data_IF_569814986733
#
_entry.id   IF_569814986733
#
_cell.length_a   1.000
_cell.length_b   1.000
_cell.length_c   1.000
_cell.angle_alpha   90.00
_cell.angle_beta   90.00
_cell.angle_gamma   90.00
#
_symmetry.space_group_name_H-M   'P 1'
#
loop_
_entity.id
_entity.type
_entity.pdbx_description
1 polymer ?
#
# COMPACT_ATOMS: atom_id res chain seq x y z
N UNK A 1 -65.85 -15.22 79.71
CA UNK A 1 -64.34 -15.71 79.06
C UNK A 1 -64.59 -17.44 78.39
N UNK A 2 -63.38 -17.53 77.47
CA UNK A 2 -63.70 -17.10 75.47
C UNK A 2 -64.67 -18.29 75.50
N UNK A 3 -64.43 -18.15 73.64
CA UNK A 3 -63.92 -18.03 72.71
C UNK A 3 -64.58 -17.88 71.36
N UNK A 4 -63.99 -17.39 70.57
CA UNK A 4 -65.01 -16.62 68.94
C UNK A 4 -64.26 -18.08 68.39
N UNK A 5 -64.91 -18.88 67.22
CA UNK A 5 -64.15 -19.03 66.12
C UNK A 5 -63.51 -18.63 65.30
N UNK A 6 -61.93 -18.65 65.44
CA UNK A 6 -61.70 -18.19 64.00
C UNK A 6 -61.31 -19.13 62.45
N UNK A 7 -61.99 -18.97 61.47
CA UNK A 7 -61.84 -19.78 60.12
C UNK A 7 -60.73 -18.81 60.01
N UNK A 8 -59.86 -19.66 59.25
CA UNK A 8 -58.85 -19.24 58.29
C UNK A 8 -58.72 -20.37 56.78
N UNK A 9 -59.05 -19.73 56.01
CA UNK A 9 -58.75 -20.30 54.44
C UNK A 9 -57.04 -19.53 54.01
N UNK A 10 -56.16 -20.61 53.37
CA UNK A 10 -55.08 -20.30 53.08
C UNK A 10 -55.53 -20.81 51.31
N UNK A 11 -55.09 -19.42 50.64
CA UNK A 11 -55.14 -20.07 49.20
C UNK A 11 -54.14 -20.70 48.82
N UNK A 12 -54.04 -21.61 47.66
CA UNK A 12 -52.84 -22.10 47.17
C UNK A 12 -52.24 -21.25 45.72
N UNK A 13 -50.99 -21.30 45.92
CA UNK A 13 -50.69 -20.06 44.95
C UNK A 13 -49.77 -20.99 43.65
N UNK A 14 -50.40 -21.29 42.90
CA UNK A 14 -49.94 -21.44 41.37
C UNK A 14 -48.34 -20.30 41.16
N UNK A 15 -47.06 -21.17 40.70
CA UNK A 15 -46.41 -20.34 40.23
C UNK A 15 -46.54 -20.51 38.78
N UNK A 16 -46.86 -19.39 37.87
CA UNK A 16 -46.46 -19.48 36.92
C UNK A 16 -45.14 -19.03 36.14
N UNK A 17 -44.84 -20.34 35.56
CA UNK A 17 -42.91 -20.02 35.13
C UNK A 17 -43.26 -19.40 33.06
N UNK A 18 -43.04 -18.52 33.01
CA UNK A 18 -42.39 -17.66 32.10
C UNK A 18 -41.18 -17.72 31.72
N UNK A 19 -41.43 -19.12 30.55
CA UNK A 19 -40.43 -19.22 29.57
C UNK A 19 -40.38 -18.08 28.48
N UNK A 20 -39.59 -17.21 28.56
CA UNK A 20 -38.75 -16.30 27.66
C UNK A 20 -37.84 -17.07 26.71
N UNK A 21 -38.61 -17.46 25.97
CA UNK A 21 -38.00 -17.44 24.51
C UNK A 21 -36.90 -16.39 24.32
N UNK A 22 -35.71 -16.49 24.84
CA UNK A 22 -34.69 -15.50 24.24
C UNK A 22 -34.13 -15.94 22.75
N UNK A 23 -35.00 -15.36 22.24
CA UNK A 23 -34.37 -15.21 20.39
C UNK A 23 -33.36 -14.20 20.44
N UNK A 24 -32.24 -14.95 20.56
CA UNK A 24 -30.59 -14.50 20.05
C UNK A 24 -31.07 -14.43 18.19
N UNK A 25 -31.40 -13.29 18.33
CA UNK A 25 -31.00 -12.80 16.44
C UNK A 25 -29.67 -13.11 16.27
N UNK A 26 -28.57 -14.09 16.10
CA UNK A 26 -27.96 -13.78 15.70
C UNK A 26 -27.73 -12.53 14.18
N UNK A 27 -26.82 -11.86 14.53
CA UNK A 27 -26.60 -11.10 13.09
C UNK A 27 -26.72 -12.19 11.79
N UNK A 28 -27.98 -11.94 10.93
CA UNK A 28 -27.97 -12.28 9.29
C UNK A 28 -26.76 -12.05 9.03
N UNK A 29 -25.07 -12.28 8.79
CA UNK A 29 -24.69 -11.75 8.05
C UNK A 29 -24.83 -12.61 6.66
N UNK A 30 -25.50 -11.14 6.03
CA UNK A 30 -25.84 -11.36 4.03
C UNK A 30 -24.27 -12.20 3.80
N UNK A 31 -23.59 -13.37 3.99
CA UNK A 31 -23.37 -14.23 3.32
C UNK A 31 -23.37 -14.39 1.90
N UNK A 32 -23.92 -13.10 1.25
CA UNK A 32 -24.04 -13.20 -0.61
C UNK A 32 -23.06 -12.40 -0.97
N UNK A 33 -22.38 -13.50 -1.75
CA UNK A 33 -21.10 -13.18 -2.82
C UNK A 33 -20.09 -13.90 -2.87
N UNK A 34 -19.10 -14.11 -3.97
CA UNK A 34 -17.49 -14.39 -3.72
C UNK A 34 -16.69 -13.48 -2.75
N UNK A 35 -15.70 -14.52 -2.04
CA UNK A 35 -14.78 -13.64 -1.43
C UNK A 35 -14.31 -12.87 -2.06
N UNK A 36 -13.51 -11.88 -0.94
CA UNK A 36 -12.75 -10.85 -1.51
C UNK A 36 -11.66 -10.30 -0.88
N UNK A 37 -10.51 -10.20 -1.40
CA UNK A 37 -9.55 -9.32 -0.89
C UNK A 37 -9.74 -7.84 -1.82
N UNK A 38 -9.51 -6.42 -0.84
CA UNK A 38 -9.81 -5.64 -1.30
C UNK A 38 -8.39 -4.63 -0.72
N UNK A 39 -8.18 -3.51 -1.67
CA UNK A 39 -6.61 -2.87 -1.07
C UNK A 39 -7.22 -1.34 -1.50
N UNK A 40 -6.90 -0.96 -0.41
CA UNK A 40 -7.40 1.02 -0.24
C UNK A 40 -6.14 1.62 -0.22
N UNK A 41 -5.48 3.16 -0.23
CA UNK A 41 -4.31 3.72 0.15
C UNK A 41 -4.46 4.76 -1.22
N UNK A 42 -2.49 4.95 -1.26
CA UNK A 42 -1.88 5.54 -2.39
C UNK A 42 -1.56 4.86 -3.87
N UNK A 43 -0.78 5.13 -4.54
CA UNK A 43 -0.66 5.17 -5.97
C UNK A 43 0.79 3.48 -5.02
N UNK A 44 1.25 3.03 -4.14
CA UNK A 44 2.01 2.07 -3.99
C UNK A 44 1.39 0.85 -4.03
N UNK A 45 0.16 1.14 -2.86
CA UNK A 45 -0.65 0.22 -3.56
C UNK A 45 -1.55 0.09 -4.43
N UNK A 46 -2.31 1.07 -5.15
CA UNK A 46 -2.02 1.21 -6.66
C UNK A 46 -2.12 0.69 -7.71
N UNK A 47 -0.44 0.26 -8.00
CA UNK A 47 0.27 -0.72 -8.53
C UNK A 47 0.83 0.48 -9.56
N UNK A 48 0.75 1.67 -9.30
CA UNK A 48 2.26 3.07 -10.15
C UNK A 48 2.97 2.22 -10.67
N UNK A 49 3.34 2.45 -11.81
CA UNK A 49 4.36 1.84 -12.31
C UNK A 49 4.35 0.48 -12.94
N UNK A 50 3.71 -0.43 -12.15
CA UNK A 50 3.21 -1.56 -12.56
C UNK A 50 3.89 -1.84 -13.96
N UNK A 51 3.54 -0.74 -15.45
CA UNK A 51 3.95 -1.05 -16.07
C UNK A 51 5.10 -1.37 -16.95
N UNK A 52 6.21 -1.02 -15.90
CA UNK A 52 7.51 -1.36 -16.08
C UNK A 52 8.30 -2.68 -15.60
N UNK A 53 9.33 -3.15 -16.40
CA UNK A 53 9.82 -4.36 -16.05
C UNK A 53 11.11 -4.27 -15.89
N UNK A 54 11.71 -3.63 -14.99
CA UNK A 54 12.79 -2.62 -14.78
C UNK A 54 12.89 -1.55 -15.66
N UNK A 55 14.10 -1.21 -15.26
CA UNK A 55 14.71 0.13 -15.99
C UNK A 55 15.60 0.12 -17.17
N UNK A 56 15.67 0.88 -18.30
CA UNK A 56 16.60 1.03 -19.18
C UNK A 56 16.97 2.15 -19.54
N UNK A 57 18.03 2.76 -20.15
CA UNK A 57 18.42 3.69 -20.27
C UNK A 57 18.55 4.36 -22.08
N UNK A 58 17.28 2.91 -22.48
CA UNK A 58 17.21 2.83 -24.08
C UNK A 58 15.58 3.88 -24.25
N UNK A 59 15.38 4.79 -24.42
CA UNK A 59 14.31 5.82 -24.59
C UNK A 59 13.73 5.18 -25.68
N UNK A 60 13.97 4.29 -26.50
CA UNK A 60 12.94 4.00 -27.81
C UNK A 60 12.15 3.22 -27.51
N UNK A 61 11.28 2.43 -28.85
CA UNK A 61 11.09 1.14 -28.80
C UNK A 61 10.00 0.30 -27.56
N UNK A 62 10.38 -0.60 -27.21
CA UNK A 62 9.97 -1.10 -25.91
C UNK A 62 11.03 -0.58 -25.37
N UNK A 63 11.45 -0.11 -24.81
CA UNK A 63 13.05 0.97 -23.78
C UNK A 63 13.64 -0.72 -23.37
N UNK A 64 14.42 -1.17 -24.38
CA UNK A 64 14.60 -2.64 -24.26
C UNK A 64 13.98 -3.41 -24.00
N UNK A 65 12.45 -3.85 -24.37
CA UNK A 65 11.68 -4.52 -23.40
C UNK A 65 11.09 -4.45 -21.68
N UNK A 66 11.13 -3.16 -21.21
CA UNK A 66 11.02 -2.45 -19.78
C UNK A 66 9.31 -1.98 -20.00
N UNK A 67 9.13 -1.48 -20.99
CA UNK A 67 7.52 -0.51 -21.28
C UNK A 67 6.46 -2.25 -21.35
N UNK A 68 5.35 -2.80 -20.81
CA UNK A 68 4.71 -3.06 -20.92
C UNK A 68 3.67 -2.95 -22.19
N UNK A 69 3.51 -1.78 -22.02
CA UNK A 69 2.45 -1.17 -22.67
C UNK A 69 2.78 -1.06 -24.15
N UNK A 70 4.21 -1.21 -24.41
CA UNK A 70 4.31 -1.45 -26.10
C UNK A 70 3.86 -1.90 -26.94
N UNK A 71 3.32 -1.24 -27.94
CA UNK A 71 2.44 -2.17 -29.16
C UNK A 71 2.93 -2.31 -30.70
N UNK A 72 4.37 -2.32 -30.22
CA UNK A 72 5.48 -2.21 -31.88
C UNK A 72 5.66 -0.75 -32.25
N UNK A 73 4.67 0.08 -32.28
CA UNK A 73 4.54 1.19 -32.88
C UNK A 73 4.08 2.39 -31.84
N UNK A 74 4.08 2.14 -30.63
CA UNK A 74 3.58 3.13 -30.17
C UNK A 74 3.19 2.20 -28.45
N UNK A 75 2.48 3.19 -27.39
CA UNK A 75 2.27 2.83 -25.99
C UNK A 75 0.70 2.59 -25.93
N UNK A 76 0.59 1.99 -25.28
CA UNK A 76 -1.02 1.87 -24.50
C UNK A 76 -0.97 1.78 -23.03
N UNK A 77 -0.90 2.37 -21.95
CA UNK A 77 -1.08 2.59 -20.80
C UNK A 77 -2.02 1.86 -20.25
N UNK A 78 -3.32 1.88 -21.09
CA UNK A 78 -4.48 1.66 -20.71
C UNK A 78 -4.80 0.13 -21.20
N UNK A 79 -3.80 -0.96 -21.66
CA UNK A 79 -3.85 -2.22 -21.28
C UNK A 79 -3.05 -2.70 -19.78
N UNK A 80 -2.21 -1.87 -19.24
CA UNK A 80 -1.54 -1.96 -17.69
C UNK A 80 -2.80 -1.40 -16.65
N UNK A 81 -3.16 -0.40 -16.79
CA UNK A 81 -4.16 0.32 -15.92
C UNK A 81 -5.47 0.39 -15.77
N UNK A 82 -5.52 -0.49 -17.53
CA UNK A 82 -7.11 -0.63 -17.50
C UNK A 82 -7.96 1.15 -17.80
N UNK A 83 -8.89 1.50 -17.55
CA UNK A 83 -9.96 2.72 -17.49
C UNK A 83 -9.30 3.82 -16.08
N UNK A 84 -8.61 3.26 -15.51
CA UNK A 84 -8.43 4.58 -14.08
C UNK A 84 -6.68 5.10 -14.79
N UNK A 85 -6.00 4.69 -15.91
CA UNK A 85 -5.15 5.70 -16.56
C UNK A 85 -5.78 6.95 -16.54
N UNK A 86 -6.77 7.04 -17.49
CA UNK A 86 -7.52 8.07 -17.53
C UNK A 86 -7.88 8.88 -16.92
N UNK A 87 -8.44 8.56 -15.66
CA UNK A 87 -8.32 9.28 -14.23
C UNK A 87 -7.23 9.33 -13.48
N UNK A 88 -5.92 8.65 -13.91
CA UNK A 88 -4.84 8.83 -13.21
C UNK A 88 -4.90 8.09 -11.75
N UNK A 89 -5.47 7.22 -11.48
CA UNK A 89 -5.75 6.07 -10.22
C UNK A 89 -4.17 5.22 -10.63
N UNK A 90 -4.28 5.09 -11.89
CA UNK A 90 -3.20 4.66 -11.87
C UNK A 90 -3.07 2.68 -11.16
N UNK A 91 -4.25 2.24 -11.44
CA UNK A 91 -4.61 0.80 -10.80
C UNK A 91 -4.06 -0.50 -11.61
N UNK A 92 -2.75 -0.39 -11.68
CA UNK A 92 -2.31 -1.71 -12.34
C UNK A 92 -2.96 -3.05 -12.03
N UNK A 93 -2.52 -3.52 -13.39
CA UNK A 93 -3.33 -4.80 -13.09
C UNK A 93 -1.94 -6.33 -12.76
N UNK A 94 -0.52 -5.71 -11.94
CA UNK A 94 0.10 -6.42 -11.66
C UNK A 94 -0.30 -6.19 -9.80
N UNK A 95 -0.66 -4.79 -9.26
CA UNK A 95 -0.64 -4.56 -7.95
C UNK A 95 -0.53 -5.44 -7.37
N UNK A 96 -0.14 -5.32 -6.03
CA UNK A 96 -0.07 -6.36 -4.98
C UNK A 96 -1.01 -6.99 -4.65
N UNK A 97 -2.35 -6.78 -4.73
CA UNK A 97 -3.92 -7.10 -4.41
C UNK A 97 -4.07 -8.10 -5.57
N UNK A 98 -3.82 -8.11 -6.50
CA UNK A 98 -4.02 -8.55 -8.05
C UNK A 98 -3.24 -9.85 -8.32
N UNK A 99 -2.01 -9.71 -7.36
CA UNK A 99 -0.70 -10.75 -8.07
C UNK A 99 -0.81 -11.53 -6.65
N UNK A 100 -1.50 -11.08 -5.31
CA UNK A 100 -1.24 -12.43 -4.33
C UNK A 100 -2.44 -13.25 -4.57
N UNK A 101 -2.02 -14.50 -4.17
CA UNK A 101 -2.46 -15.80 -3.92
C UNK A 101 -3.30 -16.50 -2.65
N UNK A 102 -4.21 -17.51 -2.82
CA UNK A 102 -4.60 -18.08 -1.47
C UNK A 102 -5.90 -17.17 -0.77
N UNK A 103 -5.67 -15.81 -1.27
CA UNK A 103 -6.93 -14.56 -0.10
C UNK A 103 -8.15 -14.97 -0.50
N UNK A 104 -8.39 -14.61 -1.65
CA UNK A 104 -10.13 -14.86 -2.16
C UNK A 104 -10.16 -14.99 -3.99
N UNK A 105 -11.70 -15.38 -3.72
CA UNK A 105 -12.41 -15.47 -5.26
C UNK A 105 -12.06 -14.14 -6.14
N UNK A 106 -11.83 -13.09 -5.38
CA UNK A 106 -12.38 -11.70 -6.12
C UNK A 106 -11.02 -10.37 -5.58
N UNK A 107 -10.20 -10.18 -6.32
CA UNK A 107 -9.53 -8.80 -6.02
C UNK A 107 -9.85 -7.83 -6.44
N UNK A 108 -9.86 -7.09 -5.43
CA UNK A 108 -10.18 -5.43 -5.36
C UNK A 108 -9.55 -4.68 -5.56
N UNK A 109 -9.34 -3.56 -6.31
CA UNK A 109 -8.51 -2.86 -5.90
C UNK A 109 -9.00 -1.14 -5.85
N UNK A 110 -8.99 -0.80 -4.95
CA UNK A 110 -9.80 0.57 -4.65
C UNK A 110 -8.96 1.94 -4.32
N UNK A 111 -7.26 1.49 -4.13
CA UNK A 111 -6.38 2.47 -4.08
C UNK A 111 -6.00 3.44 -5.38
N UNK A 112 -6.28 4.64 -5.03
CA UNK A 112 -6.05 5.67 -6.17
C UNK A 112 -4.40 6.58 -6.04
N UNK A 113 -3.72 6.46 -7.19
CA UNK A 113 -2.44 7.25 -6.55
C UNK A 113 -2.88 8.80 -6.43
N UNK A 114 -1.83 9.47 -5.51
CA UNK A 114 -2.06 10.65 -5.37
C UNK A 114 -2.74 10.52 -3.74
N UNK A 115 -3.62 10.10 -3.11
CA UNK A 115 -4.73 9.75 -2.33
C UNK A 115 -3.63 9.64 -1.02
N UNK A 116 -4.33 11.10 -0.49
CA UNK A 116 -4.11 11.35 1.44
C UNK A 116 -5.16 10.30 2.30
N UNK A 117 -4.89 10.36 3.95
CA UNK A 117 -5.85 9.92 3.90
C UNK A 117 -6.95 10.12 4.38
N UNK A 118 -7.41 11.94 3.78
CA UNK A 118 -8.64 12.47 3.87
C UNK A 118 -9.76 11.75 2.47
N UNK A 119 -9.10 11.25 1.55
CA UNK A 119 -9.55 10.05 0.68
C UNK A 119 -10.01 8.99 1.03
N UNK A 120 -9.30 8.50 2.17
CA UNK A 120 -9.98 7.05 3.07
C UNK A 120 -11.41 7.08 3.38
N UNK A 121 -11.23 8.44 4.05
CA UNK A 121 -12.58 8.35 5.21
C UNK A 121 -14.19 8.60 4.05
N UNK A 122 -15.21 7.88 4.83
CA UNK A 122 -16.51 7.86 4.36
C UNK A 122 -16.82 9.51 4.10
N UNK A 123 -17.63 10.23 3.46
CA UNK A 123 -17.97 11.30 2.71
C UNK A 123 -19.00 11.56 4.48
N UNK A 124 -19.58 11.07 4.95
CA UNK A 124 -20.09 11.44 6.06
C UNK A 124 -19.51 11.67 7.33
N UNK A 125 -18.16 11.86 6.82
CA UNK A 125 -17.30 11.92 8.21
C UNK A 125 -16.16 12.92 8.04
N UNK A 126 -16.83 13.48 7.00
CA UNK A 126 -15.35 14.25 6.19
C UNK A 126 -14.36 14.02 5.11
N UNK A 127 -14.56 12.84 4.37
CA UNK A 127 -13.89 12.17 3.13
C UNK A 127 -13.85 12.96 1.96
N UNK A 128 -13.18 12.90 1.24
CA UNK A 128 -13.07 14.08 0.15
C UNK A 128 -12.67 12.69 -1.05
N UNK A 129 -13.76 12.76 -2.39
CA UNK A 129 -13.92 12.37 -3.62
C UNK A 129 -12.40 13.08 -4.15
N UNK A 130 -12.07 12.02 -4.77
CA UNK A 130 -10.91 12.24 -5.47
C UNK A 130 -10.63 11.44 -7.32
N UNK A 131 -10.02 12.39 -8.12
CA UNK A 131 -9.88 12.31 -9.37
C UNK A 131 -11.31 11.69 -10.53
N UNK A 132 -11.93 12.18 -9.56
CA UNK A 132 -13.62 11.84 -10.06
C UNK A 132 -14.33 10.23 -9.42
N UNK A 133 -13.82 10.02 -8.40
CA UNK A 133 -14.11 8.82 -7.75
C UNK A 133 -14.56 9.33 -5.96
N UNK A 134 -15.58 8.59 -5.94
CA UNK A 134 -16.37 8.76 -3.95
C UNK A 134 -15.21 8.59 -3.19
N UNK A 135 -15.15 8.83 -2.03
CA UNK A 135 -13.84 8.17 -1.02
C UNK A 135 -13.81 6.44 -0.72
N UNK A 136 -12.91 5.84 -0.90
CA UNK A 136 -12.38 4.80 -1.15
C UNK A 136 -13.35 3.46 -0.13
N UNK A 137 -13.17 4.76 1.11
CA UNK A 137 -14.41 3.98 2.28
C UNK A 137 -16.01 3.61 1.48
N UNK A 138 -16.29 4.35 1.16
CA UNK A 138 -17.65 4.63 0.70
C UNK A 138 -18.02 3.59 -0.65
N UNK A 139 -16.67 3.41 -1.64
CA UNK A 139 -16.43 2.60 -2.74
C UNK A 139 -16.46 1.17 -1.89
N UNK A 140 -15.69 1.10 -0.49
CA UNK A 140 -15.60 -0.30 -0.21
C UNK A 140 -17.27 -0.35 0.67
N UNK A 141 -17.86 -0.16 0.86
CA UNK A 141 -19.39 -0.11 1.67
C UNK A 141 -19.95 -0.59 -0.25
N UNK A 142 -19.77 -0.25 -1.24
CA UNK A 142 -20.29 -0.97 -2.13
C UNK A 142 -19.90 -2.48 -2.43
N UNK A 143 -18.26 -2.35 -2.22
CA UNK A 143 -18.06 -4.20 -1.99
C UNK A 143 -18.49 -4.66 -1.20
N UNK A 144 -18.33 -4.11 -0.17
CA UNK A 144 -18.89 -5.11 1.03
C UNK A 144 -20.28 -5.89 1.19
N UNK A 145 -21.11 -5.13 0.67
CA UNK A 145 -22.84 -5.22 0.11
C UNK A 145 -22.69 -6.53 -0.66
N UNK A 146 -21.71 -6.90 -1.38
CA UNK A 146 -21.92 -7.31 -2.25
C UNK A 146 -20.91 -8.84 -2.17
N UNK A 147 -19.81 -8.60 -1.57
CA UNK A 147 -18.91 -9.70 -1.76
C UNK A 147 -18.76 -10.05 0.35
N UNK A 148 -18.02 -11.14 0.25
CA UNK A 148 -17.78 -11.83 1.82
C UNK A 148 -16.20 -11.07 1.66
N UNK A 149 -15.74 -9.34 2.05
CA UNK A 149 -14.42 -9.71 2.50
C UNK A 149 -13.53 -10.22 3.48
N UNK A 150 -12.64 -10.41 3.27
CA UNK A 150 -11.81 -11.43 3.78
C UNK A 150 -10.70 -10.60 4.39
N UNK A 151 -10.14 -9.77 3.62
CA UNK A 151 -8.79 -9.20 3.82
C UNK A 151 -8.99 -7.99 3.16
N UNK A 152 -8.10 -6.83 4.15
CA UNK A 152 -8.51 -5.51 3.82
C UNK A 152 -7.28 -5.05 3.50
N UNK A 153 -6.24 -4.56 2.78
CA UNK A 153 -4.98 -4.02 2.68
C UNK A 153 -4.98 -2.50 2.85
N UNK A 154 -4.15 -1.74 3.47
CA UNK A 154 -4.26 -0.54 3.42
C UNK A 154 -2.61 0.62 3.39
N UNK A 155 -2.29 1.23 2.26
CA UNK A 155 -1.05 2.12 2.62
C UNK A 155 -1.27 3.50 1.98
N UNK A 156 -1.60 4.03 3.61
CA UNK A 156 -1.41 5.71 3.19
C UNK A 156 -1.06 6.28 3.72
N UNK A 157 -0.70 8.11 3.73
CA UNK A 157 -0.24 8.68 4.94
C UNK A 157 1.21 8.92 4.02
N UNK A 158 1.94 8.33 3.01
CA UNK A 158 3.06 8.93 2.07
C UNK A 158 2.62 10.21 1.46
N UNK A 159 1.80 10.28 1.06
CA UNK A 159 1.12 12.08 0.60
C UNK A 159 1.47 12.99 1.34
N UNK A 160 0.46 12.34 2.62
CA UNK A 160 0.19 13.57 3.81
C UNK A 160 1.33 13.86 4.08
N UNK A 161 2.38 13.19 4.12
CA UNK A 161 4.10 13.84 4.60
C UNK A 161 4.49 14.15 3.36
N UNK A 162 4.10 14.35 2.41
CA UNK A 162 4.63 14.59 1.30
C UNK A 162 5.80 13.92 0.52
N UNK A 163 5.95 12.95 0.31
CA UNK A 163 7.26 12.48 -0.22
C UNK A 163 7.21 12.60 -1.50
N UNK A 164 6.49 12.81 -2.20
CA UNK A 164 6.68 13.00 -3.50
C UNK A 164 7.34 14.58 -4.16
N UNK A 165 7.31 15.55 -3.07
CA UNK A 165 8.03 17.10 -2.93
C UNK A 165 9.56 16.53 -2.12
N UNK A 166 9.62 15.66 -1.51
CA UNK A 166 10.82 15.24 -1.02
C UNK A 166 12.01 14.66 -2.08
N UNK A 167 10.89 13.78 -2.73
CA UNK A 167 12.16 13.24 -3.64
C UNK A 167 12.21 13.96 -4.87
N UNK A 168 11.53 15.13 -4.92
CA UNK A 168 11.56 16.04 -5.91
C UNK A 168 12.35 17.12 -5.51
N UNK A 169 12.66 17.53 -4.61
CA UNK A 169 13.31 18.24 -3.63
C UNK A 169 14.93 18.13 -3.69
N UNK A 170 15.21 16.26 -3.16
CA UNK A 170 16.52 15.63 -3.31
C UNK A 170 16.62 15.56 -4.70
N UNK A 171 16.07 15.52 -5.98
CA UNK A 171 16.22 15.37 -7.10
C UNK A 171 17.07 16.28 -7.51
N UNK A 172 15.90 18.06 -7.40
CA UNK A 172 16.65 19.54 -8.01
C UNK A 172 17.88 19.32 -7.20
N UNK A 173 17.76 19.27 -5.86
CA UNK A 173 19.28 19.45 -5.19
C UNK A 173 20.61 19.39 -5.86
N UNK A 174 20.49 17.63 -6.24
CA UNK A 174 21.38 17.27 -6.64
C UNK A 174 21.63 17.79 -8.40
N UNK A 175 20.50 17.98 -8.74
CA UNK A 175 20.38 18.43 -10.48
C UNK A 175 21.83 19.54 -10.68
N UNK A 176 20.75 20.53 -9.95
CA UNK A 176 20.81 22.23 -10.17
C UNK A 176 21.49 23.03 -9.20
N UNK A 177 21.52 22.51 -7.75
CA UNK A 177 21.84 23.53 -6.57
C UNK A 177 22.78 22.94 -6.07
N UNK A 178 23.51 21.94 -6.55
CA UNK A 178 24.28 21.04 -5.52
C UNK A 178 24.41 20.67 -4.11
N UNK A 179 23.27 20.70 -3.66
CA UNK A 179 23.49 20.77 -1.98
C UNK A 179 22.78 19.53 -1.53
N UNK A 180 22.86 19.42 -0.31
CA UNK A 180 22.02 18.41 0.41
C UNK A 180 20.12 18.87 0.78
N UNK A 181 19.04 17.80 0.73
CA UNK A 181 18.18 17.71 1.14
C UNK A 181 17.96 17.59 2.23
N UNK A 182 18.27 16.43 2.56
CA UNK A 182 17.87 15.57 3.64
C UNK A 182 17.64 16.73 5.36
N UNK A 183 18.54 17.89 5.81
CA UNK A 183 18.00 18.15 6.50
C UNK A 183 16.86 19.04 6.65
N UNK A 184 16.50 19.81 5.53
CA UNK A 184 15.23 20.49 5.64
C UNK A 184 14.04 19.85 5.22
N UNK A 185 14.24 18.75 4.65
CA UNK A 185 13.28 17.33 4.76
C UNK A 185 12.69 16.65 5.46
N UNK A 186 13.86 16.40 6.59
CA UNK A 186 13.54 15.80 8.08
C UNK A 186 12.48 16.57 8.45
N UNK A 187 12.85 17.91 8.60
CA UNK A 187 11.89 19.42 9.60
C UNK A 187 10.66 18.97 8.64
N UNK A 188 10.77 18.82 7.60
CA UNK A 188 9.17 18.79 6.62
C UNK A 188 8.22 18.24 7.01
N UNK A 189 8.99 16.24 7.31
CA UNK A 189 8.39 15.46 7.95
C UNK A 189 7.70 15.24 9.10
N UNK A 190 9.08 15.77 9.89
CA UNK A 190 8.51 15.29 11.77
C UNK A 190 7.23 16.49 11.45
N UNK A 191 7.58 17.98 11.21
CA UNK A 191 6.29 18.80 11.28
C UNK A 191 5.21 17.86 11.05
N UNK A 192 4.92 16.99 10.10
CA UNK A 192 3.55 16.15 9.14
C UNK A 192 3.20 15.09 9.96
N UNK A 193 4.40 14.61 10.28
CA UNK A 193 4.00 13.29 10.80
C UNK A 193 2.78 13.21 12.05
N UNK A 194 2.42 13.73 13.40
CA UNK A 194 1.49 13.28 13.84
C UNK A 194 0.00 13.67 13.55
N UNK A 195 0.23 14.68 12.18
CA UNK A 195 -1.12 14.81 11.58
C UNK A 195 -1.37 13.35 10.22
N UNK A 196 -0.31 13.16 9.90
CA UNK A 196 -0.25 12.59 8.94
C UNK A 196 -0.98 10.68 9.39
N UNK A 197 -0.05 10.36 10.81
CA UNK A 197 -0.03 8.94 11.40
C UNK A 197 -1.81 9.32 12.22
N UNK A 198 -2.25 10.66 12.59
CA UNK A 198 -3.62 10.89 12.90
C UNK A 198 -4.75 10.46 12.11
N UNK A 199 -4.33 11.19 10.93
CA UNK A 199 -5.70 10.74 9.24
C UNK A 199 -5.23 9.17 9.20
N UNK A 200 -4.13 7.96 9.14
CA UNK A 200 -4.05 7.00 9.36
C UNK A 200 -5.01 6.25 10.15
N UNK A 201 -4.70 6.23 11.54
CA UNK A 201 -5.44 6.04 12.57
C UNK A 201 -7.14 6.29 12.19
N UNK A 202 -7.21 7.65 11.65
CA UNK A 202 -9.14 7.58 11.41
C UNK A 202 -8.81 6.76 9.77
N UNK A 203 -8.52 6.35 9.28
CA UNK A 203 -8.71 5.91 7.88
C UNK A 203 -9.11 3.93 8.13
N UNK A 204 -8.05 3.98 9.58
CA UNK A 204 -8.55 2.58 9.86
C UNK A 204 -10.04 2.59 10.72
N UNK A 205 -10.01 3.28 11.44
CA UNK A 205 -11.91 3.95 12.19
C UNK A 205 -12.91 3.66 11.08
N UNK A 206 -12.91 4.30 10.02
CA UNK A 206 -13.67 4.52 8.73
C UNK A 206 -13.92 3.18 7.85
N UNK A 207 -12.59 2.88 7.85
CA UNK A 207 -12.97 1.48 7.23
C UNK A 207 -13.68 0.20 7.94
N UNK A 208 -13.24 0.35 9.68
CA UNK A 208 -14.15 -0.38 10.34
C UNK A 208 -15.54 0.04 10.53
N UNK A 209 -15.88 1.13 10.30
CA UNK A 209 -17.18 1.87 10.54
C UNK A 209 -18.18 1.24 9.09
N UNK A 210 -17.10 1.39 7.88
CA UNK A 210 -18.00 1.01 6.82
C UNK A 210 -18.15 -0.84 6.88
N UNK A 211 -17.35 -1.49 7.69
CA UNK A 211 -17.73 -3.14 7.48
C UNK A 211 -18.58 -3.59 8.56
N UNK A 212 -18.66 -2.41 9.92
CA UNK A 212 -19.27 -2.85 10.74
C UNK A 212 -21.14 -2.57 10.96
N UNK A 213 -21.28 -1.44 9.79
CA UNK A 213 -22.39 -1.44 9.24
C UNK A 213 -23.34 -2.18 8.04
N UNK A 214 -22.34 -3.01 7.48
CA UNK A 214 -22.36 -4.20 6.76
C UNK A 214 -22.99 -5.03 7.19
N UNK A 215 -22.39 -5.02 8.66
CA UNK A 215 -22.76 -6.36 9.34
C UNK A 215 -21.45 -7.38 9.97
N UNK A 216 -20.46 -6.81 9.06
CA UNK A 216 -19.36 -7.72 9.66
C UNK A 216 -18.64 -7.22 11.41
N UNK A 217 -18.34 -8.78 11.61
CA UNK A 217 -17.92 -8.93 12.81
C UNK A 217 -16.51 -8.31 13.07
N UNK A 218 -15.77 -7.99 13.93
CA UNK A 218 -14.56 -7.29 13.81
C UNK A 218 -13.45 -8.57 13.43
N UNK A 219 -13.55 -9.69 14.44
CA UNK A 219 -13.05 -11.03 13.46
C UNK A 219 -13.33 -11.79 11.77
N UNK A 220 -14.42 -11.62 11.23
CA UNK A 220 -14.54 -12.18 10.04
C UNK A 220 -13.98 -11.72 8.81
N UNK A 221 -13.03 -10.81 9.27
CA UNK A 221 -12.06 -10.36 8.52
C UNK A 221 -10.72 -9.50 8.74
N UNK A 222 -9.61 -9.23 7.92
CA UNK A 222 -8.18 -9.23 8.55
C UNK A 222 -8.15 -7.95 7.83
N UNK A 223 -7.10 -6.54 8.15
CA UNK A 223 -7.15 -5.82 8.15
C UNK A 223 -5.63 -5.54 7.94
N UNK A 224 -4.55 -4.79 7.07
CA UNK A 224 -3.11 -4.90 7.37
C UNK A 224 -2.86 -3.59 7.03
N UNK A 225 -2.74 -2.93 7.38
CA UNK A 225 -1.78 -1.70 7.03
C UNK A 225 -0.42 -1.91 6.73
N UNK A 226 0.33 -1.45 5.84
CA UNK A 226 1.71 -1.16 5.37
C UNK A 226 1.82 -0.38 5.43
N UNK A 227 3.47 -0.54 5.61
CA UNK A 227 4.65 0.52 5.29
C UNK A 227 5.14 0.61 3.96
N UNK A 228 5.91 1.89 3.61
CA UNK A 228 6.55 1.73 2.37
C UNK A 228 8.06 1.12 2.33
N UNK A 229 8.41 0.51 1.69
CA UNK A 229 9.86 0.15 0.80
C UNK A 229 10.73 2.09 0.64
N UNK A 230 12.10 1.66 0.81
CA UNK A 230 12.66 2.66 0.37
C UNK A 230 13.68 2.37 -1.19
N UNK A 231 12.64 3.21 -1.97
CA UNK A 231 13.52 3.07 -3.70
C UNK A 231 14.76 3.06 -4.39
N UNK A 232 15.55 3.69 -3.11
CA UNK A 232 17.36 3.88 -3.43
C UNK A 232 17.88 3.18 -2.46
N UNK A 233 19.13 2.66 -2.66
CA UNK A 233 20.14 2.11 -1.59
C UNK A 233 20.60 3.36 -0.75
N UNK A 234 21.43 2.44 -0.17
CA UNK A 234 22.56 3.72 0.60
C UNK A 234 23.44 3.38 -0.51
N UNK A 235 24.53 4.84 -0.06
CA UNK A 235 25.70 4.99 -0.76
C UNK A 235 26.45 4.16 -1.26
N UNK A 236 26.80 3.35 -0.04
CA UNK A 236 27.81 2.30 -0.42
C UNK A 236 26.92 1.32 -0.86
N UNK A 237 25.99 1.20 -1.24
CA UNK A 237 25.57 0.07 -2.26
C UNK A 237 24.50 0.51 -3.28
N UNK A 238 24.93 1.84 -3.87
CA UNK A 238 24.51 2.54 -5.37
C UNK A 238 25.82 2.29 -6.09
N UNK A 239 25.46 1.79 -7.92
CA UNK A 239 25.97 1.28 -8.73
C UNK A 239 27.23 2.73 -9.34
N UNK A 240 26.84 3.49 -9.24
CA UNK A 240 27.02 4.94 -9.71
C UNK A 240 27.77 5.67 -8.22
N UNK A 241 28.79 6.48 -8.76
CA UNK A 241 30.10 7.17 -8.02
C UNK A 241 29.20 8.53 -7.78
N UNK A 242 28.93 9.46 -6.44
CA UNK A 242 28.57 10.49 -6.55
C UNK A 242 29.13 12.03 -7.52
N UNK A 243 30.30 11.37 -8.50
CA UNK A 243 30.89 12.11 -9.31
C UNK A 243 30.49 12.14 -10.36
N UNK A 244 30.17 13.23 -11.23
CA UNK A 244 29.83 13.06 -12.87
C UNK A 244 28.24 12.91 -13.00
N UNK A 245 27.66 12.64 -14.02
CA UNK A 245 26.32 12.90 -14.09
C UNK A 245 25.60 11.83 -14.80
N UNK A 246 26.47 10.03 -14.06
CA UNK A 246 25.55 8.50 -14.26
C UNK A 246 24.25 8.27 -13.73
N UNK A 247 24.49 9.20 -12.38
CA UNK A 247 23.72 9.04 -11.23
C UNK A 247 22.09 9.61 -12.07
N UNK A 248 22.24 10.60 -12.80
CA UNK A 248 21.09 11.13 -13.28
C UNK A 248 21.01 10.77 -14.84
N UNK A 249 22.07 10.31 -15.94
CA UNK A 249 21.89 10.12 -17.05
C UNK A 249 21.75 9.31 -17.38
N UNK A 250 22.16 7.83 -16.41
CA UNK A 250 22.17 6.53 -16.55
C UNK A 250 20.96 6.22 -16.07
N UNK A 251 21.30 6.39 -14.65
CA UNK A 251 21.01 5.67 -13.49
C UNK A 251 19.56 5.69 -12.63
N UNK A 252 19.39 6.65 -13.40
CA UNK A 252 18.11 7.76 -12.96
C UNK A 252 17.43 7.53 -11.08
N UNK A 253 18.66 7.84 -10.21
CA UNK A 253 18.84 8.02 -9.02
C UNK A 253 19.77 9.42 -8.73
N UNK A 254 18.89 10.16 -8.93
CA UNK A 254 19.78 11.89 -8.79
C UNK A 254 20.04 12.22 -7.48
N UNK A 255 20.40 11.51 -6.70
CA UNK A 255 20.40 11.72 -5.59
C UNK A 255 22.41 11.68 -4.65
N UNK A 256 22.12 12.91 -4.01
CA UNK A 256 23.56 12.70 -2.91
C UNK A 256 23.51 11.15 -2.23
N UNK A 257 24.61 11.29 -1.39
CA UNK A 257 25.23 9.65 -0.57
C UNK A 257 23.99 10.04 0.45
N UNK A 258 24.09 11.44 1.13
CA UNK A 258 23.71 11.39 2.81
C UNK A 258 22.31 11.89 2.45
N UNK A 259 22.07 12.03 1.30
CA UNK A 259 20.42 11.72 1.47
C UNK A 259 20.26 10.69 0.98
N UNK A 260 20.47 9.93 0.21
CA UNK A 260 20.11 8.51 0.05
C UNK A 260 20.74 7.68 1.46
N UNK A 261 21.90 7.76 2.32
CA UNK A 261 21.97 6.83 3.52
C UNK A 261 20.75 7.55 4.30
N UNK A 262 20.33 9.24 4.48
CA UNK A 262 19.37 9.49 5.87
C UNK A 262 17.76 9.27 5.41
N UNK A 263 17.68 8.40 3.83
CA UNK A 263 16.11 8.08 3.22
C UNK A 263 16.14 6.73 4.01
N UNK A 264 17.41 6.10 3.81
CA UNK A 264 17.47 4.29 4.06
C UNK A 264 17.35 4.25 5.64
N UNK A 265 18.14 5.04 6.46
CA UNK A 265 18.14 4.58 7.98
C UNK A 265 17.82 5.57 8.26
N UNK A 266 17.38 6.67 8.14
CA UNK A 266 16.31 7.54 8.89
C UNK A 266 14.92 7.47 8.57
N UNK A 267 14.85 7.91 7.73
CA UNK A 267 13.16 8.51 7.26
C UNK A 267 12.42 7.51 6.63
N UNK A 268 12.94 6.45 6.10
CA UNK A 268 11.94 5.52 6.17
C UNK A 268 11.11 4.37 7.38
N UNK A 269 12.60 4.28 7.95
CA UNK A 269 12.77 3.45 9.11
C UNK A 269 11.20 4.23 10.18
N UNK A 270 12.07 5.93 10.38
CA UNK A 270 10.78 6.45 11.16
C UNK A 270 9.50 6.20 11.12
N UNK A 271 8.96 6.32 9.61
CA UNK A 271 7.77 6.35 9.17
C UNK A 271 7.15 5.13 8.83
N UNK A 272 8.19 4.29 8.65
CA UNK A 272 7.51 2.50 9.59
C UNK A 272 7.25 2.67 10.96
N UNK A 273 7.99 2.94 11.41
CA UNK A 273 7.93 2.76 12.76
C UNK A 273 6.96 3.08 13.44
N UNK A 274 5.83 4.54 12.88
CA UNK A 274 5.44 5.87 13.26
C UNK A 274 4.01 4.76 12.79
N UNK A 275 3.72 4.24 11.74
CA UNK A 275 2.78 3.36 11.10
C UNK A 275 2.25 1.64 11.93
N UNK A 276 3.65 1.52 11.94
CA UNK A 276 3.64 0.58 13.38
C UNK A 276 2.83 0.81 14.62
N UNK A 277 3.54 1.76 14.80
CA UNK A 277 2.98 2.40 16.45
C UNK A 277 0.80 2.50 15.58
N UNK A 278 0.54 3.47 15.16
CA UNK A 278 -0.54 3.42 14.43
C UNK A 278 -1.50 1.77 14.29
N UNK A 279 -0.61 1.17 13.72
CA UNK A 279 -1.26 -0.37 13.52
C UNK A 279 -1.62 -0.96 15.20
N UNK A 280 -0.40 -0.96 15.66
CA UNK A 280 -0.61 -1.35 17.03
C UNK A 280 -2.10 -1.08 17.70
N UNK A 281 -1.87 0.40 17.99
CA UNK A 281 -3.00 1.55 18.80
C UNK A 281 -4.58 0.69 18.05
N UNK A 282 -4.46 0.51 16.47
CA UNK A 282 -5.49 0.38 16.35
C UNK A 282 -5.50 -1.78 16.21
N UNK A 283 -4.97 -1.98 16.70
CA UNK A 283 -5.13 -3.49 16.68
C UNK A 283 -5.66 -3.81 15.19
N UNK A 284 -4.98 -3.41 14.37
CA UNK A 284 -4.67 -3.94 13.11
C UNK A 284 -3.40 -4.60 12.91
N UNK A 285 -3.10 -5.60 11.83
CA UNK A 285 -2.02 -5.85 11.55
C UNK A 285 -1.04 -5.03 11.06
N UNK A 286 0.16 -5.29 11.01
CA UNK A 286 0.96 -4.54 9.93
C UNK A 286 2.38 -5.38 9.72
N UNK A 287 2.18 -5.16 7.93
CA UNK A 287 3.40 -5.36 7.24
C UNK A 287 4.39 -4.16 7.16
N UNK A 288 5.63 -4.69 7.28
CA UNK A 288 7.08 -3.66 7.04
C UNK A 288 7.54 -3.61 5.57
N UNK A 289 7.60 -2.70 5.34
CA UNK A 289 8.09 -3.10 3.82
C UNK A 289 9.56 -1.90 3.80
N UNK A 290 10.15 -1.50 4.66
CA UNK A 290 11.20 -0.80 5.39
C UNK A 290 12.22 -1.58 4.17
N UNK A 291 12.63 -2.68 4.51
CA UNK A 291 13.49 -3.03 3.68
C UNK A 291 12.88 -4.58 2.31
N UNK A 292 12.32 -4.32 2.37
CA UNK A 292 11.85 -5.13 1.23
C UNK A 292 12.17 -5.00 -0.21
N UNK A 293 12.71 -3.82 -0.52
CA UNK A 293 13.89 -3.54 -1.77
C UNK A 293 15.34 -3.60 -1.82
N UNK A 294 15.63 -3.96 -0.38
CA UNK A 294 17.27 -4.49 -0.20
C UNK A 294 17.40 -5.05 -1.10
N UNK A 295 18.89 -4.43 -2.35
CA UNK A 295 19.37 -4.85 -3.34
C UNK A 295 18.57 -4.84 -4.31
N UNK A 296 17.61 -4.48 -4.56
CA UNK A 296 16.86 -4.42 -5.72
C UNK A 296 15.90 -2.94 -5.90
N UNK A 297 16.79 -1.99 -5.53
CA UNK A 297 16.83 -0.20 -5.34
C UNK A 297 16.99 0.48 -7.00
N UNK A 298 16.42 1.67 -7.04
CA UNK A 298 17.19 1.88 -8.39
C UNK A 298 18.64 2.27 -8.20
N UNK A 299 19.61 1.70 -9.09
CA UNK A 299 20.81 2.22 -9.19
C UNK A 299 21.24 1.27 -8.24
N UNK A 300 20.96 -0.23 -7.65
CA UNK A 300 21.56 -1.01 -6.81
C UNK A 300 22.61 -1.70 -7.44
N UNK A 301 23.73 -1.80 -6.68
CA UNK A 301 24.53 -3.00 -7.26
C UNK A 301 24.93 -4.24 -7.55
N UNK A 302 23.35 -4.85 -6.92
CA UNK A 302 22.82 -5.92 -7.14
C UNK A 302 21.60 -6.36 -8.35
N UNK A 303 22.04 -5.40 -8.87
CA UNK A 303 20.73 -5.17 -10.06
C UNK A 303 21.12 -4.46 -11.24
N UNK A 304 20.91 -4.43 -12.49
CA UNK A 304 21.52 -3.55 -14.07
C UNK A 304 20.07 -3.63 -14.29
N UNK A 305 20.59 -2.05 -15.37
CA UNK A 305 19.80 -2.06 -16.17
C UNK A 305 18.92 -3.14 -17.28
N UNK A 306 18.27 -2.95 -18.14
CA UNK A 306 18.05 -3.94 -19.31
C UNK A 306 18.37 -3.01 -20.69
N UNK A 307 18.87 -4.09 -21.59
CA UNK A 307 19.92 -3.35 -22.64
C UNK A 307 19.20 -3.94 -23.81
N UNK A 308 19.64 -3.10 -25.02
CA UNK A 308 19.37 -3.98 -26.51
C UNK A 308 20.46 -5.54 -26.58
N UNK A 309 19.49 -6.39 -26.50
CA UNK A 309 20.21 -7.89 -25.92
C UNK A 309 20.51 -8.58 -24.75
N UNK A 310 19.85 -7.33 -23.90
CA UNK A 310 19.76 -8.28 -22.45
C UNK A 310 18.35 -7.67 -21.85
N UNK A 311 17.41 -9.18 -21.86
CA UNK A 311 16.00 -8.72 -21.38
C UNK A 311 16.25 -8.25 -20.14
N UNK A 312 14.85 -7.63 -19.37
CA UNK A 312 14.79 -7.50 -18.07
C UNK A 312 14.24 -8.60 -17.24
N UNK A 313 15.11 -8.65 -16.24
CA UNK A 313 14.66 -10.14 -15.51
C UNK A 313 14.10 -9.87 -13.72
N UNK A 314 13.26 -10.18 -13.24
CA UNK A 314 12.80 -10.29 -12.24
C UNK A 314 14.12 -10.61 -11.42
N UNK A 315 15.24 -11.29 -11.56
CA UNK A 315 16.35 -11.34 -10.81
C UNK A 315 17.21 -10.40 -11.02
N UNK A 316 17.87 -9.54 -11.67
CA UNK A 316 18.44 -8.55 -12.07
C UNK A 316 18.55 -7.66 -12.02
N UNK A 317 16.72 -7.35 -12.65
CA UNK A 317 16.09 -6.10 -12.74
C UNK A 317 15.89 -5.15 -11.10
N UNK A 318 16.11 -3.80 -11.54
CA UNK A 318 15.81 -3.14 -10.29
C UNK A 318 14.36 -3.49 -10.18
N UNK A 319 13.69 -3.21 -9.14
CA UNK A 319 12.22 -3.23 -8.63
C UNK A 319 11.31 -2.37 -8.52
N UNK A 320 11.76 -1.42 -8.59
CA UNK A 320 11.44 0.07 -8.79
C UNK A 320 11.39 0.67 -9.80
N UNK A 321 10.55 1.91 -10.29
CA UNK A 321 10.88 3.12 -11.82
C UNK A 321 12.00 3.98 -11.32
N UNK A 322 13.24 3.90 -12.08
CA UNK A 322 13.70 4.94 -11.96
C UNK A 322 13.33 6.81 -12.04
N UNK A 323 14.02 7.47 -11.77
CA UNK A 323 13.56 9.19 -11.33
C UNK A 323 13.59 9.73 -13.08
N UNK A 324 12.16 9.63 -13.45
CA UNK A 324 11.97 9.65 -14.86
C UNK A 324 11.38 11.77 -15.05
N UNK A 325 12.84 12.40 -14.19
CA UNK A 325 13.36 13.74 -14.31
C UNK A 325 14.16 14.73 -14.82
N UNK A 326 15.43 13.33 -14.71
CA UNK A 326 16.24 13.80 -15.32
C UNK A 326 16.90 14.54 -16.82
N UNK A 327 18.10 14.59 -17.17
CA UNK A 327 18.98 15.22 -18.25
C UNK A 327 18.71 14.24 -19.42
N UNK A 328 18.17 12.89 -19.14
CA UNK A 328 17.60 12.03 -20.18
C UNK A 328 16.34 11.79 -20.90
N UNK A 329 16.36 11.45 -21.69
CA UNK A 329 14.82 11.67 -22.48
C UNK A 329 13.80 10.84 -21.16
N UNK A 330 12.68 12.06 -21.08
CA UNK A 330 11.74 11.20 -20.55
C UNK A 330 11.06 10.02 -20.98
N UNK A 331 10.67 8.94 -20.26
CA UNK A 331 10.41 7.32 -20.43
C UNK A 331 9.06 7.46 -19.72
N UNK A 332 7.87 7.97 -19.68
CA UNK A 332 6.74 7.74 -19.48
C UNK A 332 5.93 9.23 -18.77
N UNK A 333 5.76 8.46 -17.45
CA UNK A 333 5.09 9.51 -16.74
C UNK A 333 5.63 9.74 -15.73
N UNK A 334 6.44 10.99 -15.05
CA UNK A 334 6.69 11.58 -14.17
C UNK A 334 6.37 10.90 -12.71
N UNK A 335 5.27 10.97 -13.09
CA UNK A 335 4.18 10.24 -11.28
C UNK A 335 4.80 8.98 -11.43
N UNK A 336 4.96 8.18 -12.38
CA UNK A 336 5.58 6.38 -11.83
C UNK A 336 7.20 6.40 -10.89
N UNK A 337 7.58 8.11 -11.23
CA UNK A 337 9.27 7.35 -10.67
C UNK A 337 9.04 6.72 -8.96
N UNK A 338 9.96 6.06 -9.08
CA UNK A 338 10.41 5.65 -7.54
C UNK A 338 9.25 4.70 -6.67
N UNK A 339 8.11 4.39 -7.68
CA UNK A 339 7.11 3.50 -7.04
C UNK A 339 7.55 1.50 -7.58
N UNK A 340 7.07 0.89 -6.73
CA UNK A 340 7.47 -0.29 -7.38
C UNK A 340 7.01 -0.72 -8.73
N UNK A 341 8.14 -1.52 -9.27
CA UNK A 341 7.62 -1.64 -10.66
C UNK A 341 6.82 -3.15 -11.31
N UNK A 342 6.63 -3.52 -12.26
CA UNK A 342 6.00 -4.97 -12.65
C UNK A 342 6.31 -5.83 -11.68
N UNK A 343 8.50 -5.88 -11.31
CA UNK A 343 8.49 -7.08 -10.50
C UNK A 343 8.44 -6.86 -8.95
N UNK A 344 8.63 -5.62 -8.58
CA UNK A 344 8.40 -5.11 -7.49
C UNK A 344 6.91 -5.44 -6.95
N UNK A 345 5.78 -4.98 -7.58
CA UNK A 345 4.79 -5.52 -7.30
C UNK A 345 3.82 -6.63 -7.17
N UNK A 346 4.54 -8.01 -8.18
CA UNK A 346 4.82 -9.06 -8.19
C UNK A 346 4.77 -9.70 -6.42
N UNK A 347 6.30 -8.55 -6.12
CA UNK A 347 7.36 -9.57 -4.78
C UNK A 347 6.13 -8.73 -3.88
N UNK A 348 5.68 -7.60 -3.69
CA UNK A 348 4.64 -7.13 -2.84
C UNK A 348 2.82 -8.04 -2.93
N UNK A 349 2.61 -8.40 -4.15
CA UNK A 349 1.73 -9.61 -3.97
C UNK A 349 2.17 -10.85 -3.26
N UNK A 350 3.64 -11.48 -3.32
CA UNK A 350 4.18 -12.43 -2.59
C UNK A 350 3.76 -12.07 -0.80
N UNK A 351 4.22 -11.06 -0.45
CA UNK A 351 4.42 -10.36 0.62
C UNK A 351 3.01 -10.47 1.56
N UNK A 352 2.01 -9.97 0.28
CA UNK A 352 0.59 -10.21 0.73
C UNK A 352 -0.26 -11.55 0.80
N UNK A 353 0.50 -12.84 0.31
CA UNK A 353 0.01 -13.92 0.49
C UNK A 353 0.71 -14.88 1.11
N UNK A 354 1.97 -14.27 1.98
CA UNK A 354 2.47 -14.97 2.62
C UNK A 354 1.79 -14.56 4.68
N UNK A 355 1.48 -12.55 4.29
CA UNK A 355 1.07 -12.24 5.20
C UNK A 355 -0.61 -12.51 5.73
N UNK A 356 -1.02 -12.68 4.43
CA UNK A 356 -2.52 -13.74 4.34
C UNK A 356 -2.19 -14.99 5.47
N UNK A 357 -1.22 -15.77 4.56
CA UNK A 357 -0.91 -17.30 5.61
C UNK A 357 -0.31 -17.57 7.55
N UNK A 358 0.49 -16.18 7.58
CA UNK A 358 0.65 -15.95 8.81
C UNK A 358 -0.46 -15.84 9.91
N UNK A 359 0.13 -15.73 11.16
CA UNK A 359 -0.57 -15.42 12.21
C UNK A 359 -1.21 -13.88 12.07
N UNK A 360 -1.83 -13.52 12.94
CA UNK A 360 -2.17 -11.89 12.96
C UNK A 360 -1.26 -11.43 13.80
N UNK A 361 -1.03 -10.06 13.29
CA UNK A 361 0.40 -9.44 14.31
C UNK A 361 1.68 -8.62 13.36
N UNK A 362 2.26 -8.57 13.66
CA UNK A 362 3.24 -7.56 12.83
C UNK A 362 4.34 -8.53 11.72
N UNK A 363 4.80 -8.23 10.91
CA UNK A 363 5.40 -8.78 9.93
C UNK A 363 6.51 -8.49 9.13
N UNK A 364 7.87 -8.40 9.15
CA UNK A 364 8.65 -7.54 7.97
C UNK A 364 8.62 -8.75 7.11
N UNK A 365 8.40 -7.97 5.67
CA UNK A 365 8.26 -8.46 4.59
C UNK A 365 9.95 -8.41 3.74
N UNK A 366 10.83 -9.23 3.22
CA UNK A 366 11.59 -9.34 2.57
C UNK A 366 11.95 -9.86 1.32
N UNK A 367 12.87 -9.61 0.97
CA UNK A 367 13.56 -10.33 -0.77
C UNK A 367 14.49 -10.76 -0.31
N UNK A 368 15.27 -12.08 -1.22
CA UNK A 368 15.95 -12.52 -1.61
C UNK A 368 17.05 -11.78 -2.31
N UNK A 369 18.15 -11.63 -2.37
CA UNK A 369 18.85 -10.92 -3.18
C UNK A 369 19.48 -11.91 -4.54
N UNK A 370 19.03 -11.29 -5.49
CA UNK A 370 19.17 -12.62 -6.61
C UNK A 370 18.06 -13.69 -7.05
N UNK A 371 17.32 -13.46 -6.25
CA UNK A 371 15.84 -14.08 -6.66
C UNK A 371 15.01 -12.97 -6.84
N UNK A 372 13.51 -13.97 -7.54
CA UNK A 372 12.48 -13.67 -8.17
C UNK A 372 11.17 -13.10 -6.84
N UNK A 373 10.11 -12.75 -6.84
CA UNK A 373 9.19 -12.86 -5.84
C UNK A 373 9.33 -14.34 -5.47
N UNK A 374 9.26 -15.51 -5.78
CA UNK A 374 9.51 -16.66 -4.87
C UNK A 374 10.55 -16.72 -3.88
N UNK A 375 11.18 -16.00 -4.08
CA UNK A 375 12.72 -15.63 -2.75
C UNK A 375 11.76 -14.49 -1.88
N UNK A 376 10.50 -14.35 -2.00
CA UNK A 376 9.88 -13.09 -1.11
C UNK A 376 9.73 -14.18 0.67
N UNK A 377 10.20 -13.61 1.78
CA UNK A 377 10.07 -14.26 2.63
C UNK A 377 9.15 -13.00 3.85
N UNK A 378 8.47 -13.65 4.79
CA UNK A 378 8.12 -12.42 6.12
C UNK A 378 9.29 -13.18 7.27
N UNK A 379 9.64 -11.92 8.44
CA UNK A 379 10.35 -12.43 9.56
C UNK A 379 9.73 -11.54 10.88
#
# INVERSE_FOLDING_TARGET
MPRTKRFTAALLALPLSATGLLVLAAPAHATSGPTASVSLGDSYISGEAGRWQGNSDTASGSRAGTDRSWTGSGYNPGAVYGSTYASGCDRSDSAEVRSATGIAATSINLACSGATTANIFRAANGGQAYKGEAPQADQLAAVAATNTVKLITLSIGGNDLGFSDVITTCAKDYLIWYSYCHDDQQAAIDSRMPAAMAGVGKSIDEIRAVMAADGYSAGSYRLVLQSYPSPIPRSSENRYSESGWDRADSGGCPFWDADSDWARDSMVPQISDALRQVAAAKGVDFLDLRDFLQGREVCSTSTRLAAPGTAPSATTSEWARFVDTGLSASQGTVQESMHPDYYGQLALGRCLSLMWAASAGNHACRNTPGRDASGVYLN
#
